data_IF_351168898169
#
_entry.id   IF_351168898169
#
_cell.length_a   1.000
_cell.length_b   1.000
_cell.length_c   1.000
_cell.angle_alpha   90.00
_cell.angle_beta   90.00
_cell.angle_gamma   90.00
#
_symmetry.space_group_name_H-M   'P 1'
#
loop_
_entity.id
_entity.type
_entity.pdbx_description
1 polymer ?
#
# COMPACT_ATOMS: atom_id res chain seq x y z
N UNK A 1 18.04 10.15 15.15
CA UNK A 1 17.28 11.26 14.94
C UNK A 1 15.90 10.69 14.68
N UNK A 2 14.53 11.53 15.64
CA UNK A 2 13.24 11.20 15.78
C UNK A 2 13.62 11.49 13.73
N UNK A 3 12.30 10.41 13.58
CA UNK A 3 11.55 10.82 12.43
C UNK A 3 10.48 12.76 12.10
N UNK A 4 10.34 13.04 13.24
CA UNK A 4 9.81 14.31 13.17
C UNK A 4 11.16 15.36 12.65
N UNK A 5 12.20 15.04 12.88
CA UNK A 5 13.58 15.89 12.02
C UNK A 5 13.81 15.52 10.33
N UNK A 6 12.92 14.73 10.06
CA UNK A 6 13.47 14.04 8.81
C UNK A 6 12.47 14.72 7.95
N UNK A 7 10.95 15.99 8.51
CA UNK A 7 10.24 16.77 7.99
C UNK A 7 8.72 15.31 7.34
N UNK A 8 9.24 14.23 7.80
CA UNK A 8 8.25 13.44 7.20
C UNK A 8 6.85 13.32 7.86
N UNK A 9 6.78 14.24 8.82
CA UNK A 9 5.61 14.24 9.82
C UNK A 9 4.80 15.61 9.92
N UNK A 10 3.97 15.58 9.99
CA UNK A 10 2.82 17.00 10.34
C UNK A 10 3.37 17.34 11.97
N UNK A 11 3.50 18.40 12.04
CA UNK A 11 3.85 18.53 13.75
C UNK A 11 2.55 18.36 14.50
N UNK A 12 1.32 18.67 14.03
CA UNK A 12 0.40 17.99 14.60
C UNK A 12 -0.18 16.05 14.65
N UNK A 13 0.52 15.61 13.89
CA UNK A 13 0.64 13.77 13.85
C UNK A 13 0.54 13.29 15.78
N UNK A 14 -0.22 12.24 15.99
CA UNK A 14 -0.26 11.78 17.34
C UNK A 14 0.54 10.17 17.30
N UNK A 15 1.48 10.49 17.74
CA UNK A 15 2.29 9.15 17.74
C UNK A 15 1.33 8.11 18.43
N UNK A 16 1.47 7.05 18.24
CA UNK A 16 0.59 5.33 19.14
C UNK A 16 1.07 4.86 18.49
N UNK A 17 0.99 3.40 19.56
CA UNK A 17 1.47 2.39 19.60
C UNK A 17 -0.11 1.28 20.01
N UNK A 18 0.26 0.06 19.04
CA UNK A 18 -0.70 -0.92 19.02
C UNK A 18 0.14 -2.04 19.60
N UNK A 19 0.16 -2.81 20.53
CA UNK A 19 0.87 -3.93 20.63
C UNK A 19 0.38 -5.55 20.02
N UNK A 20 1.48 -6.24 19.99
CA UNK A 20 0.69 -7.48 18.80
C UNK A 20 0.90 -8.84 20.55
N UNK A 21 0.21 -9.85 20.08
CA UNK A 21 0.32 -10.45 20.89
C UNK A 21 1.89 -11.61 21.62
N UNK A 22 2.48 -11.12 19.98
CA UNK A 22 3.66 -11.50 20.00
C UNK A 22 5.12 -10.54 21.03
N UNK A 23 4.23 -9.49 21.78
CA UNK A 23 5.05 -8.17 21.82
C UNK A 23 5.56 -7.35 21.21
N UNK A 24 5.07 -7.43 19.92
CA UNK A 24 5.69 -6.32 19.06
C UNK A 24 5.31 -5.04 19.40
N UNK A 25 5.55 -3.83 19.28
CA UNK A 25 4.85 -2.81 18.72
C UNK A 25 4.62 -2.20 17.78
N UNK A 26 3.92 -1.64 17.24
CA UNK A 26 3.41 -1.54 15.84
C UNK A 26 3.32 0.28 16.04
N UNK A 27 3.78 1.03 15.56
CA UNK A 27 3.85 2.35 15.61
C UNK A 27 2.84 3.15 14.54
N UNK A 28 1.97 4.22 14.95
CA UNK A 28 1.65 4.36 14.07
C UNK A 28 0.98 5.86 14.52
N UNK A 29 0.54 6.98 13.36
CA UNK A 29 0.23 8.55 13.56
C UNK A 29 -0.99 9.07 12.90
N UNK A 30 -1.86 9.56 13.40
CA UNK A 30 -3.33 10.29 12.40
C UNK A 30 -3.29 11.58 12.52
N UNK A 31 -3.88 11.90 11.18
CA UNK A 31 -4.40 13.18 11.35
C UNK A 31 -6.04 13.29 10.65
N UNK A 32 -6.61 14.67 10.69
CA UNK A 32 -7.44 14.88 10.26
C UNK A 32 -8.57 14.37 10.83
N UNK A 33 -9.97 14.58 10.67
CA UNK A 33 -11.26 14.02 11.00
C UNK A 33 -12.23 13.14 9.95
N UNK A 34 -12.78 12.47 10.35
CA UNK A 34 -13.87 12.06 9.93
C UNK A 34 -13.99 10.51 9.52
N UNK A 35 -14.25 9.43 7.77
CA UNK A 35 -14.17 8.62 7.81
C UNK A 35 -12.62 8.47 8.02
N UNK A 36 -12.39 7.05 8.24
CA UNK A 36 -11.32 6.42 8.47
C UNK A 36 -10.76 6.17 7.63
N UNK A 37 -9.19 6.38 7.05
CA UNK A 37 -8.47 6.07 6.15
C UNK A 37 -7.05 5.28 6.42
N UNK A 38 -6.65 4.15 5.98
CA UNK A 38 -5.53 3.58 6.67
C UNK A 38 -4.49 3.41 5.44
N UNK A 39 -3.51 3.83 5.38
CA UNK A 39 -2.45 4.01 4.13
C UNK A 39 -1.53 2.57 4.75
N UNK A 40 -1.84 1.33 3.64
CA UNK A 40 -1.04 0.41 3.98
C UNK A 40 0.11 0.52 2.80
N UNK A 41 1.36 1.23 3.21
CA UNK A 41 2.45 1.76 2.35
C UNK A 41 3.31 0.52 1.65
N UNK A 42 3.97 0.79 1.01
CA UNK A 42 5.14 -0.40 0.24
C UNK A 42 6.31 -0.44 1.49
N UNK A 43 6.75 -1.27 1.23
CA UNK A 43 7.72 -2.27 2.32
C UNK A 43 8.69 -1.27 2.54
N UNK A 44 9.05 -0.24 1.71
CA UNK A 44 10.03 0.45 2.34
C UNK A 44 9.67 1.56 3.49
N UNK A 45 8.43 1.72 3.76
CA UNK A 45 7.52 2.69 4.02
C UNK A 45 8.03 4.26 4.25
N UNK A 46 8.03 4.44 2.61
CA UNK A 46 8.36 5.77 1.86
C UNK A 46 7.33 7.01 2.17
N UNK A 47 6.52 7.42 2.70
CA UNK A 47 5.55 8.25 2.90
C UNK A 47 5.38 9.62 2.13
N UNK A 48 6.43 9.65 1.89
CA UNK A 48 6.77 11.00 1.06
C UNK A 48 6.15 11.15 -0.49
N UNK A 49 6.29 9.84 -0.81
CA UNK A 49 5.45 10.07 -2.37
C UNK A 49 4.11 9.97 -2.44
N UNK A 50 3.29 10.29 -1.06
CA UNK A 50 2.12 10.16 -0.80
C UNK A 50 1.25 11.59 -0.15
N UNK A 51 2.67 12.41 0.40
CA UNK A 51 2.45 13.46 0.87
C UNK A 51 1.08 14.32 0.63
N UNK A 52 1.10 14.92 -0.87
CA UNK A 52 0.44 15.78 -1.40
C UNK A 52 -0.80 15.20 -1.25
N UNK A 53 -0.98 13.49 -1.54
CA UNK A 53 -2.62 12.98 -1.10
C UNK A 53 -3.09 12.87 -0.20
N UNK A 54 -1.91 12.45 1.10
CA UNK A 54 -2.42 12.60 2.21
C UNK A 54 -3.06 13.40 3.10
N UNK A 55 -1.59 14.88 2.70
CA UNK A 55 -2.38 15.90 3.06
C UNK A 55 -4.17 16.60 2.49
N UNK A 56 -4.31 16.33 0.81
CA UNK A 56 -5.36 16.14 0.49
C UNK A 56 -6.42 15.87 1.11
N UNK A 57 -6.48 14.39 1.74
CA UNK A 57 -7.61 13.53 2.23
C UNK A 57 -7.41 14.13 3.59
N UNK A 58 -6.47 14.56 4.64
CA UNK A 58 -6.75 14.80 5.87
C UNK A 58 -7.16 15.98 6.25
N UNK A 59 -7.87 16.79 5.25
CA UNK A 59 -8.85 17.80 5.19
C UNK A 59 -10.23 17.55 5.32
N UNK A 60 -11.01 16.02 5.34
CA UNK A 60 -11.99 15.47 5.56
C UNK A 60 -12.17 14.01 6.12
N UNK A 61 -10.77 13.81 5.81
CA UNK A 61 -11.02 12.23 6.11
C UNK A 61 -9.70 12.30 7.67
N UNK A 62 -10.42 11.11 8.62
CA UNK A 62 -8.85 10.56 9.45
C UNK A 62 -7.84 9.45 8.61
N UNK A 63 -6.49 10.50 8.92
CA UNK A 63 -6.04 9.66 7.60
C UNK A 63 -4.74 9.25 8.96
N UNK A 64 -4.43 7.49 9.00
CA UNK A 64 -3.97 6.39 9.76
C UNK A 64 -2.41 6.50 8.94
N UNK A 65 -0.83 6.74 9.33
CA UNK A 65 -0.26 6.03 8.71
C UNK A 65 0.62 5.33 9.78
N UNK A 66 0.88 4.21 9.39
CA UNK A 66 1.86 3.10 10.54
C UNK A 66 3.25 2.85 9.71
N UNK A 67 4.01 2.50 10.63
CA UNK A 67 5.27 1.54 9.99
C UNK A 67 4.67 0.53 10.37
N UNK A 68 5.64 -0.61 9.12
CA UNK A 68 5.46 -1.60 9.33
C UNK A 68 6.43 -2.32 10.76
N UNK A 69 6.29 -3.18 11.57
CA UNK A 69 7.56 -4.26 11.90
C UNK A 69 8.84 -4.02 11.29
N UNK A 70 9.88 -3.77 12.27
CA UNK A 70 11.40 -3.58 11.38
C UNK A 70 11.29 -2.38 10.87
N UNK A 71 10.61 -1.41 10.90
CA UNK A 71 10.38 -0.14 10.07
C UNK A 71 10.26 0.77 11.27
N UNK A 72 11.08 2.38 11.02
CA UNK A 72 10.67 3.69 11.95
C UNK A 72 10.41 3.23 13.49
N UNK A 73 9.27 3.40 14.18
CA UNK A 73 9.43 3.43 15.59
C UNK A 73 8.49 2.06 15.92
N UNK A 74 8.45 0.97 14.76
CA UNK A 74 8.44 -0.08 15.12
C UNK A 74 8.93 -0.91 15.80
N UNK A 75 8.30 -1.81 16.00
CA UNK A 75 9.62 -2.98 17.13
C UNK A 75 9.94 -3.65 16.08
N UNK A 76 11.71 -3.55 16.04
CA UNK A 76 12.91 -3.99 15.06
C UNK A 76 12.80 -5.64 15.54
N UNK A 77 11.65 -6.31 15.10
CA UNK A 77 12.15 -8.19 15.19
C UNK A 77 10.75 -8.50 14.51
N UNK A 78 11.47 -9.72 13.95
CA UNK A 78 10.75 -10.33 12.33
C UNK A 78 10.25 -11.33 12.92
N UNK A 79 8.53 -12.09 12.58
CA UNK A 79 8.99 -12.11 10.68
C UNK A 79 8.96 -11.19 10.15
N UNK A 80 9.33 -10.82 8.65
CA UNK A 80 9.19 -9.48 8.07
C UNK A 80 8.49 -10.68 6.82
N UNK A 81 7.34 -11.13 6.84
CA UNK A 81 6.90 -10.94 5.86
C UNK A 81 5.23 -11.04 5.25
N UNK A 82 4.46 -10.83 4.47
CA UNK A 82 3.47 -10.47 4.06
C UNK A 82 1.45 -11.00 5.09
N UNK A 83 2.08 -12.09 5.85
CA UNK A 83 1.13 -12.45 6.22
C UNK A 83 1.37 -11.56 7.48
N UNK A 84 2.28 -11.36 8.48
CA UNK A 84 2.35 -10.89 9.48
C UNK A 84 1.98 -9.75 9.31
N UNK A 85 2.35 -8.96 8.39
CA UNK A 85 2.42 -7.66 8.36
C UNK A 85 1.22 -7.63 7.64
N UNK A 86 0.32 -7.86 7.52
CA UNK A 86 -1.41 -8.14 7.14
C UNK A 86 -2.10 -8.39 8.55
N UNK A 87 -1.56 -8.80 9.70
CA UNK A 87 -1.79 -8.81 11.09
C UNK A 87 -1.98 -7.76 11.91
N UNK A 88 -0.42 -7.31 11.65
CA UNK A 88 -0.24 -5.80 12.25
C UNK A 88 -1.33 -4.87 11.65
N UNK A 89 -1.33 -5.11 10.19
CA UNK A 89 -2.19 -3.87 9.72
C UNK A 89 -3.72 -3.91 9.86
N UNK A 90 -4.14 -5.13 10.40
CA UNK A 90 -5.51 -5.72 11.38
C UNK A 90 -5.55 -5.06 12.70
N UNK A 91 -4.61 -4.91 13.62
CA UNK A 91 -4.47 -5.03 15.08
C UNK A 91 -4.67 -2.92 14.60
N UNK A 92 -3.77 -2.69 14.03
CA UNK A 92 -3.64 -0.83 13.75
C UNK A 92 -4.79 -0.31 13.15
N UNK A 93 -5.88 -1.00 12.46
CA UNK A 93 -7.51 -0.82 12.22
C UNK A 93 -8.05 -1.03 13.35
N UNK A 94 -8.12 -2.11 13.83
CA UNK A 94 -8.37 -2.72 15.35
C UNK A 94 -8.97 -1.58 16.36
N UNK A 95 -7.34 -0.65 16.44
CA UNK A 95 -7.01 -0.04 17.50
C UNK A 95 -7.82 1.30 17.44
N UNK A 96 -7.94 2.01 16.24
CA UNK A 96 -8.55 3.42 15.65
C UNK A 96 -9.91 2.74 16.05
N UNK A 97 -10.61 2.00 16.57
CA UNK A 97 -12.06 1.65 16.94
C UNK A 97 -13.56 1.95 15.34
N UNK A 98 -12.77 2.05 14.39
CA UNK A 98 -14.17 1.79 13.16
C UNK A 98 -13.42 1.13 12.04
N UNK A 99 -14.70 0.69 10.95
CA UNK A 99 -13.77 -0.03 10.00
C UNK A 99 -13.07 1.12 9.18
N UNK A 100 -12.23 0.91 8.25
CA UNK A 100 -11.16 2.02 7.44
C UNK A 100 -11.60 1.37 5.75
N UNK A 101 -11.50 2.47 5.03
CA UNK A 101 -11.44 2.33 3.90
C UNK A 101 -9.39 1.97 3.64
N UNK A 102 -8.64 1.56 3.25
CA UNK A 102 -7.92 0.65 2.90
C UNK A 102 -7.13 1.47 1.76
N UNK A 103 -5.75 3.06 1.82
CA UNK A 103 -5.61 2.70 1.04
C UNK A 103 -4.50 1.99 0.53
N UNK A 104 -3.76 1.18 -0.63
CA UNK A 104 -2.74 0.92 -0.41
C UNK A 104 -1.95 0.75 -1.94
N UNK A 105 -0.66 0.51 -1.13
CA UNK A 105 0.60 0.37 -2.31
C UNK A 105 1.67 -0.32 -2.87
N UNK A 106 1.75 -0.83 -4.03
CA UNK A 106 2.50 -1.78 -4.80
C UNK A 106 2.16 -3.53 -3.57
N UNK A 107 3.11 -3.48 -2.88
CA UNK A 107 2.99 -5.00 -1.63
C UNK A 107 1.80 -4.41 -0.90
N UNK A 108 1.76 -3.43 -0.53
CA UNK A 108 0.32 -2.81 0.19
C UNK A 108 -0.86 -3.65 -0.28
N UNK A 109 -1.24 -3.52 -1.62
CA UNK A 109 -2.15 -4.31 -2.19
C UNK A 109 -2.49 -5.48 -1.80
N UNK A 110 -1.07 -6.47 -1.50
CA UNK A 110 -1.26 -7.91 -1.05
C UNK A 110 -1.65 -7.77 0.56
N UNK A 111 -1.11 -7.21 1.68
CA UNK A 111 -1.43 -6.87 2.69
C UNK A 111 -2.96 -6.82 2.84
N UNK A 112 -3.25 -5.93 2.41
CA UNK A 112 -4.85 -4.98 2.60
C UNK A 112 -5.59 -5.69 1.78
N UNK A 113 -5.60 -6.50 1.01
CA UNK A 113 -6.75 -7.65 0.62
C UNK A 113 -7.03 -9.13 1.14
N UNK A 114 -6.06 -9.17 1.91
CA UNK A 114 -5.79 -10.19 3.14
C UNK A 114 -6.28 -9.57 3.99
N UNK A 115 -6.04 -9.00 4.66
CA UNK A 115 -7.00 -8.03 5.97
C UNK A 115 -8.23 -8.14 5.93
N UNK A 116 -9.08 -7.60 4.49
CA UNK A 116 -10.29 -7.13 4.24
C UNK A 116 -10.96 -8.66 3.88
N UNK A 117 -10.27 -9.60 2.88
CA UNK A 117 -10.79 -11.00 3.25
C UNK A 117 -10.95 -11.82 4.49
N UNK A 118 -9.74 -11.34 5.20
CA UNK A 118 -10.19 -12.80 6.90
C UNK A 118 -10.62 -11.69 7.51
N UNK A 119 -10.80 -10.63 7.86
CA UNK A 119 -11.43 -9.62 8.39
C UNK A 119 -12.78 -8.77 7.91
N UNK A 120 -13.38 -9.32 7.24
CA UNK A 120 -14.22 -8.08 6.35
C UNK A 120 -14.97 -6.81 6.95
N UNK A 121 -15.18 -7.37 8.16
CA UNK A 121 -15.94 -6.17 9.16
C UNK A 121 -14.81 -5.02 9.68
N UNK A 122 -13.61 -5.23 9.35
CA UNK A 122 -12.29 -4.11 9.79
C UNK A 122 -12.03 -3.39 8.43
N UNK A 123 -12.93 -2.94 7.62
CA UNK A 123 -12.92 -2.39 6.06
C UNK A 123 -14.02 -2.07 5.32
N UNK A 124 -13.88 -1.07 4.83
CA UNK A 124 -15.29 -0.65 4.22
C UNK A 124 -14.68 -0.44 2.28
N UNK A 125 -13.66 -0.66 2.11
CA UNK A 125 -13.24 -0.52 0.64
C UNK A 125 -11.52 -0.85 0.90
N UNK A 126 -11.23 -1.31 -0.26
CA UNK A 126 -9.79 -1.12 -1.02
C UNK A 126 -9.49 -0.12 -2.04
N UNK A 127 -8.93 0.61 -1.81
CA UNK A 127 -8.46 1.39 -3.15
C UNK A 127 -6.92 1.23 -3.11
N UNK A 128 -6.07 1.01 -4.65
CA UNK A 128 -5.06 0.57 -4.60
C UNK A 128 -4.62 1.39 -6.04
N UNK A 129 -3.98 2.74 -6.34
CA UNK A 129 -3.15 3.39 -7.11
C UNK A 129 -1.45 2.88 -7.03
N UNK A 130 -1.26 2.02 -7.93
CA UNK A 130 -0.25 1.18 -8.44
C UNK A 130 -0.26 0.04 -7.81
N UNK A 131 -0.88 -1.06 -7.52
CA UNK A 131 -0.69 -2.52 -6.80
C UNK A 131 -1.97 -3.21 -7.64
N UNK A 132 -0.94 -4.34 -7.41
CA UNK A 132 -1.99 -5.60 -8.07
C UNK A 132 -1.96 -7.01 -7.43
N UNK A 133 -2.84 -7.26 -6.62
CA UNK A 133 -2.86 -8.37 -6.25
C UNK A 133 -2.64 -9.64 -6.23
N UNK A 134 -3.08 -9.82 -7.97
CA UNK A 134 -2.96 -10.81 -9.04
C UNK A 134 -1.91 -11.22 -8.91
N UNK A 135 -1.11 -12.64 -8.65
CA UNK A 135 -0.16 -13.22 -9.12
C UNK A 135 0.32 -12.93 -10.58
N UNK A 136 1.24 -12.96 -10.71
CA UNK A 136 1.96 -12.86 -12.43
C UNK A 136 2.25 -14.33 -12.67
N UNK A 137 1.99 -15.49 -12.06
CA UNK A 137 1.11 -16.55 -12.78
C UNK A 137 -0.47 -16.75 -13.67
N UNK A 138 -1.16 -15.95 -12.74
CA UNK A 138 -2.02 -15.93 -13.45
C UNK A 138 -2.55 -14.84 -14.53
N UNK A 139 -1.83 -13.86 -14.98
CA UNK A 139 -1.55 -13.35 -15.64
C UNK A 139 -0.98 -13.60 -17.19
N UNK A 140 -1.05 -13.71 -18.11
CA UNK A 140 -0.92 -14.50 -19.39
C UNK A 140 0.00 -13.62 -20.73
N UNK A 141 -0.01 -12.23 -20.33
CA UNK A 141 0.71 -11.78 -20.93
C UNK A 141 2.92 -11.81 -20.25
N UNK A 142 3.21 -12.92 -21.52
CA UNK A 142 4.28 -13.17 -21.21
C UNK A 142 5.81 -12.41 -21.09
N UNK A 143 5.72 -11.76 -22.46
CA UNK A 143 7.10 -10.81 -22.34
C UNK A 143 7.13 -9.54 -21.15
N UNK A 144 6.21 -8.93 -21.41
CA UNK A 144 6.00 -7.62 -20.37
C UNK A 144 6.27 -8.22 -18.60
N UNK A 145 5.61 -9.53 -18.36
CA UNK A 145 5.83 -10.56 -17.08
C UNK A 145 7.16 -10.67 -16.91
N UNK A 146 7.86 -11.32 -17.97
CA UNK A 146 9.45 -12.03 -17.56
C UNK A 146 9.72 -10.84 -17.95
N UNK A 147 10.44 -9.96 -18.37
CA UNK A 147 11.14 -8.85 -18.05
C UNK A 147 10.68 -7.99 -16.61
N UNK A 148 9.63 -8.19 -16.03
CA UNK A 148 8.59 -7.76 -14.60
C UNK A 148 9.81 -8.80 -13.98
N UNK A 149 9.60 -9.97 -13.86
CA UNK A 149 10.09 -10.66 -12.86
C UNK A 149 11.75 -10.60 -13.26
N UNK A 150 12.23 -10.46 -14.27
CA UNK A 150 13.93 -10.13 -14.62
C UNK A 150 14.60 -8.93 -13.86
N UNK A 151 13.24 -8.23 -13.75
CA UNK A 151 13.84 -6.78 -13.04
C UNK A 151 13.94 -6.80 -11.71
N UNK A 152 13.10 -7.54 -11.07
CA UNK A 152 12.68 -7.89 -9.53
C UNK A 152 13.19 -9.11 -9.12
N UNK A 153 14.69 -9.75 -9.93
CA UNK A 153 15.07 -10.65 -9.50
C UNK A 153 16.55 -9.79 -9.58
N UNK A 154 16.62 -9.12 -10.20
CA UNK A 154 18.19 -8.16 -10.35
C UNK A 154 17.68 -7.26 -9.02
N UNK A 155 16.66 -6.58 -8.91
CA UNK A 155 16.47 -5.75 -7.75
C UNK A 155 17.05 -6.68 -6.31
N UNK A 156 16.36 -8.00 -6.32
CA UNK A 156 16.67 -8.86 -5.08
C UNK A 156 18.03 -9.35 -5.08
N UNK A 157 19.09 -9.23 -6.33
CA UNK A 157 20.21 -9.66 -5.99
C UNK A 157 21.14 -8.21 -5.74
N UNK A 158 20.62 -7.09 -5.97
CA UNK A 158 21.04 -5.70 -5.80
C UNK A 158 20.95 -5.78 -4.67
N UNK A 159 19.85 -5.67 -3.88
CA UNK A 159 19.39 -5.37 -2.65
C UNK A 159 20.02 -6.33 -1.70
N UNK A 160 20.35 -7.46 -1.99
CA UNK A 160 21.57 -8.56 -1.32
C UNK A 160 22.73 -8.11 -1.21
N UNK A 161 23.23 -7.41 -2.19
CA UNK A 161 25.01 -7.32 -2.01
C UNK A 161 25.13 -5.78 -1.93
N UNK A 162 24.71 -4.92 -2.61
CA UNK A 162 23.85 -3.05 -2.48
C UNK A 162 23.23 -3.13 -1.90
N UNK A 163 22.96 -2.77 -0.84
CA UNK A 163 21.49 -2.13 -0.61
C UNK A 163 21.05 -0.52 -0.91
N UNK A 164 21.99 0.15 -0.19
CA UNK A 164 22.13 1.78 -0.63
C UNK A 164 22.05 1.60 -2.22
N UNK A 165 23.40 0.79 -3.16
CA UNK A 165 23.34 0.96 -4.33
C UNK A 165 21.75 0.61 -5.09
N UNK A 166 20.89 -0.48 -4.47
CA UNK A 166 19.54 -0.54 -5.12
C UNK A 166 19.06 0.36 -4.89
N UNK A 167 18.71 1.02 -3.81
CA UNK A 167 17.89 2.04 -3.26
C UNK A 167 17.78 3.49 -4.22
N UNK A 168 19.44 3.87 -4.73
CA UNK A 168 19.91 4.78 -5.54
C UNK A 168 19.40 4.61 -6.68
N UNK A 169 19.59 3.58 -7.46
CA UNK A 169 18.83 3.37 -8.82
C UNK A 169 17.51 3.48 -8.73
N UNK A 170 16.48 3.24 -7.45
CA UNK A 170 15.08 2.99 -7.33
C UNK A 170 14.96 4.69 -7.26
N UNK A 171 15.54 5.18 -6.37
CA UNK A 171 14.87 6.68 -6.12
C UNK A 171 15.30 7.80 -7.09
N UNK A 172 16.57 7.21 -7.90
CA UNK A 172 17.31 8.28 -9.14
C UNK A 172 16.29 7.78 -10.25
N UNK A 173 15.53 6.67 -10.40
CA UNK A 173 14.86 6.36 -11.79
C UNK A 173 13.45 6.94 -11.41
N UNK A 174 12.41 6.69 -10.03
CA UNK A 174 11.31 7.41 -9.90
C UNK A 174 11.45 8.69 -10.13
N UNK A 175 12.44 9.76 -9.69
CA UNK A 175 12.70 10.94 -9.80
C UNK A 175 13.62 11.39 -10.88
N UNK A 176 14.03 11.98 -11.83
CA UNK A 176 14.33 11.71 -12.52
C UNK A 176 15.33 13.23 -12.69
N UNK A 177 14.39 14.13 -11.67
CA UNK A 177 15.08 15.50 -11.95
C UNK A 177 15.46 15.88 -10.40
N UNK A 178 15.60 15.16 -9.79
CA UNK A 178 16.35 15.63 -8.35
C UNK A 178 17.26 15.50 -8.56
N UNK A 179 18.75 16.10 -7.76
CA UNK A 179 19.97 16.59 -7.71
C UNK A 179 20.66 15.18 -7.05
N UNK A 180 21.86 14.70 -6.99
CA UNK A 180 22.22 13.91 -6.62
C UNK A 180 22.33 14.15 -4.67
N UNK A 181 22.22 15.35 -4.31
CA UNK A 181 22.28 15.66 -2.81
C UNK A 181 20.96 15.30 -2.20
N UNK A 182 19.78 15.52 -3.05
CA UNK A 182 18.59 15.07 -2.67
C UNK A 182 18.10 13.91 -2.50
N UNK A 183 18.80 12.71 -4.12
CA UNK A 183 19.18 11.07 -4.19
C UNK A 183 19.56 10.74 -2.83
N UNK A 184 21.32 11.33 -2.66
CA UNK A 184 21.67 10.85 -1.27
C UNK A 184 21.48 10.89 0.35
N UNK A 185 20.86 12.24 0.22
CA UNK A 185 19.98 12.64 1.61
C UNK A 185 18.08 11.22 1.44
N UNK A 186 17.81 11.12 0.36
CA UNK A 186 16.68 10.60 0.44
C UNK A 186 16.82 8.74 1.00
N UNK A 187 18.22 8.52 -0.12
CA UNK A 187 18.67 6.76 0.54
C UNK A 187 19.30 6.95 1.88
N UNK A 188 19.71 8.15 2.73
CA UNK A 188 19.83 8.01 4.42
C UNK A 188 19.09 8.01 4.70
N UNK A 189 17.78 8.45 4.80
CA UNK A 189 16.62 8.31 5.22
C UNK A 189 15.69 6.93 5.05
N UNK A 190 16.04 6.68 3.75
CA UNK A 190 15.43 4.99 3.71
C UNK A 190 15.70 4.22 4.39
N UNK A 191 17.07 4.29 4.58
CA UNK A 191 18.09 2.90 5.52
C UNK A 191 17.67 2.94 6.89
N UNK A 192 17.61 3.70 7.01
CA UNK A 192 17.84 4.56 8.99
C UNK A 192 16.01 4.12 9.54
N UNK A 193 14.83 4.32 8.43
CA UNK A 193 13.80 3.99 8.26
C UNK A 193 13.29 2.44 8.04
N UNK A 194 14.03 2.11 7.01
CA UNK A 194 13.57 0.56 6.72
C UNK A 194 15.29 0.12 6.18
N UNK A 195 15.65 -1.08 7.52
CA UNK A 195 16.94 -1.49 6.91
C UNK A 195 17.05 -3.01 6.42
N UNK A 196 17.91 -2.91 5.49
CA UNK A 196 18.17 -4.20 4.46
C UNK A 196 17.10 -5.94 5.31
N UNK A 197 17.81 -5.77 6.43
CA UNK A 197 17.09 -7.38 7.07
C UNK A 197 15.73 -7.25 7.33
N UNK A 198 14.86 -6.01 7.56
CA UNK A 198 13.45 -6.20 7.25
C UNK A 198 13.01 -5.84 5.60
N UNK A 199 13.82 -5.20 4.99
CA UNK A 199 13.18 -4.93 3.35
C UNK A 199 13.07 -5.78 2.42
N UNK A 200 14.54 -6.87 2.44
CA UNK A 200 14.69 -7.72 1.70
C UNK A 200 13.95 -9.34 1.75
N UNK A 201 13.60 -9.77 3.19
CA UNK A 201 12.57 -10.64 3.32
C UNK A 201 11.16 -10.42 2.98
N UNK A 202 10.89 -9.25 2.90
CA UNK A 202 9.43 -8.91 2.33
C UNK A 202 9.56 -8.63 0.72
N UNK A 203 10.53 -8.19 0.28
CA UNK A 203 10.71 -7.80 -1.59
C UNK A 203 10.56 -9.67 -1.73
N UNK A 204 11.15 -10.55 -1.33
CA UNK A 204 11.17 -11.84 -1.55
C UNK A 204 9.85 -12.40 -1.44
N UNK A 205 8.99 -12.44 -0.33
CA UNK A 205 7.69 -12.57 0.03
C UNK A 205 6.69 -11.98 -1.05
N UNK A 206 7.08 -10.86 -1.58
CA UNK A 206 5.96 -10.78 -2.29
C UNK A 206 6.03 -10.60 -3.60
N UNK A 207 7.22 -10.62 -4.28
CA UNK A 207 7.72 -11.90 -5.18
C UNK A 207 7.08 -13.25 -5.83
N UNK A 208 7.15 -13.71 -4.68
CA UNK A 208 6.67 -15.16 -4.54
C UNK A 208 5.19 -15.25 -4.58
N UNK A 209 4.37 -14.07 -4.06
CA UNK A 209 2.81 -13.98 -3.56
C UNK A 209 1.99 -13.92 -4.60
N UNK A 210 0.83 -14.43 -4.66
CA UNK A 210 -0.17 -14.65 -4.88
C UNK A 210 -1.85 -14.31 -4.03
N UNK A 211 -1.97 -13.22 -3.93
CA UNK A 211 -3.08 -12.83 -3.23
C UNK A 211 -4.84 -12.74 -4.39
N UNK A 212 -4.48 -13.40 -5.71
CA UNK A 212 -5.86 -13.39 -6.55
C UNK A 212 -6.81 -13.95 -5.30
N UNK A 213 -7.44 -14.88 -4.91
CA UNK A 213 -8.24 -15.62 -3.95
C UNK A 213 -8.42 -14.82 -2.80
N UNK A 214 -7.77 -13.92 -2.04
CA UNK A 214 -7.61 -12.83 -1.57
C UNK A 214 -8.79 -11.36 -1.98
N UNK A 215 -8.61 -11.29 -3.28
CA UNK A 215 -8.56 -10.29 -3.69
C UNK A 215 -10.11 -10.40 -4.00
N UNK A 216 -10.49 -11.76 -4.81
CA UNK A 216 -11.45 -12.17 -5.24
C UNK A 216 -12.45 -12.17 -4.46
N UNK A 217 -12.46 -12.04 -3.10
CA UNK A 217 -13.24 -11.96 -1.96
C UNK A 217 -13.95 -10.90 -1.30
N UNK A 218 -13.05 -9.41 -2.11
CA UNK A 218 -13.79 -8.17 -1.47
C UNK A 218 -14.92 -7.85 -2.79
N UNK A 219 -14.48 -8.67 -3.71
CA UNK A 219 -15.88 -8.29 -5.42
C UNK A 219 -15.77 -6.47 -5.26
N UNK A 220 -16.85 -6.11 -5.41
CA UNK A 220 -17.18 -4.57 -5.47
C UNK A 220 -16.51 -3.25 -4.82
N UNK A 221 -15.65 -4.02 -3.55
CA UNK A 221 -14.95 -3.26 -2.19
C UNK A 221 -13.63 -2.96 -3.01
N UNK A 222 -13.11 -3.59 -4.08
CA UNK A 222 -11.89 -3.61 -3.93
C UNK A 222 -11.27 -2.85 -5.89
N UNK A 223 -11.09 -1.43 -5.64
CA UNK A 223 -10.45 -0.60 -6.70
C UNK A 223 -9.11 -0.40 -6.91
N UNK A 224 -8.62 -0.64 -8.45
CA UNK A 224 -7.11 -0.46 -8.28
C UNK A 224 -6.81 0.53 -9.86
N UNK A 225 -6.24 1.82 -9.19
CA UNK A 225 -6.19 2.66 -10.35
C UNK A 225 -5.37 2.39 -10.88
N UNK A 226 -5.10 2.20 -12.25
CA UNK A 226 -3.59 2.12 -12.94
C UNK A 226 -3.87 3.09 -13.96
N UNK A 227 -2.33 2.93 -14.34
CA UNK A 227 -1.86 4.23 -15.46
C UNK A 227 -1.06 3.51 -16.62
N UNK A 228 -0.61 3.82 -17.40
CA UNK A 228 -0.24 3.56 -18.43
C UNK A 228 1.22 3.69 -18.58
N UNK A 229 1.58 4.86 -17.76
CA UNK A 229 2.68 5.18 -17.05
C UNK A 229 3.93 3.83 -16.79
N UNK A 230 3.39 3.71 -15.44
CA UNK A 230 3.50 2.15 -14.82
C UNK A 230 4.25 1.07 -15.56
N UNK A 231 5.71 0.79 -15.26
CA UNK A 231 6.23 -0.24 -16.08
C UNK A 231 5.57 -1.67 -15.44
N UNK A 232 5.36 -1.62 -14.26
CA UNK A 232 4.86 -2.83 -13.63
C UNK A 232 3.58 -3.42 -13.63
N UNK A 233 2.57 -2.07 -13.70
CA UNK A 233 1.23 -2.63 -13.63
C UNK A 233 0.44 -1.46 -14.91
N UNK A 234 1.10 -1.99 -16.34
CA UNK A 234 0.50 -1.94 -17.61
C UNK A 234 -1.08 -1.99 -18.07
N UNK A 235 -1.57 -0.99 -18.26
CA UNK A 235 -2.75 -1.11 -18.87
C UNK A 235 -3.46 -2.72 -19.19
N UNK A 236 -2.15 -3.54 -19.96
CA UNK A 236 -2.72 -4.44 -20.60
C UNK A 236 -2.86 -5.66 -18.90
N UNK A 237 -2.10 -5.60 -18.08
CA UNK A 237 -1.72 -6.15 -16.60
C UNK A 237 -3.44 -5.21 -16.24
N UNK A 238 -3.57 -4.09 -16.18
CA UNK A 238 -5.25 -3.68 -15.52
C UNK A 238 -5.96 -4.35 -16.17
N UNK A 239 -5.98 -5.06 -17.66
CA UNK A 239 -7.29 -5.66 -18.34
C UNK A 239 -7.36 -6.75 -18.12
N UNK A 240 -6.26 -7.92 -18.04
CA UNK A 240 -6.06 -8.98 -17.61
C UNK A 240 -6.28 -9.16 -16.00
N UNK A 241 -6.18 -8.09 -15.25
CA UNK A 241 -6.94 -7.95 -13.62
C UNK A 241 -8.11 -8.17 -13.72
N UNK A 242 -8.99 -7.25 -14.35
CA UNK A 242 -9.98 -7.13 -14.62
C UNK A 242 -10.89 -8.23 -15.15
N UNK A 243 -10.37 -9.30 -15.88
CA UNK A 243 -10.75 -10.46 -16.65
C UNK A 243 -10.68 -11.69 -15.46
N UNK A 244 -9.96 -11.41 -15.03
CA UNK A 244 -9.54 -12.40 -13.22
C UNK A 244 -10.44 -12.04 -12.02
N UNK A 245 -10.59 -10.93 -11.92
CA UNK A 245 -11.12 -10.29 -10.56
C UNK A 245 -13.02 -9.26 -11.54
N UNK A 246 -13.72 -9.84 -11.62
CA UNK A 246 -14.44 -9.16 -12.75
C UNK A 246 -15.65 -8.19 -11.91
N UNK A 247 -15.60 -8.37 -10.95
CA UNK A 247 -16.61 -7.60 -9.44
C UNK A 247 -15.34 -6.17 -9.20
N UNK A 248 -14.49 -6.63 -9.24
CA UNK A 248 -13.32 -5.34 -8.87
C UNK A 248 -13.60 -4.55 -9.92
N UNK A 249 -13.33 -2.88 -9.40
CA UNK A 249 -13.62 -1.92 -10.18
C UNK A 249 -11.85 -1.64 -10.49
N UNK A 250 -11.45 -1.89 -11.46
CA UNK A 250 -10.34 -1.61 -12.71
C UNK A 250 -10.25 0.27 -13.45
N UNK A 251 -9.79 0.90 -13.16
CA UNK A 251 -9.81 2.43 -13.08
C UNK A 251 -8.66 2.73 -14.21
N UNK A 252 -8.49 3.55 -15.13
CA UNK A 252 -7.12 4.58 -15.71
C UNK A 252 -7.23 5.80 -14.96
N UNK A 253 -6.53 6.31 -14.54
CA UNK A 253 -5.49 7.45 -14.15
C UNK A 253 -5.01 8.06 -15.24
N UNK A 254 -5.77 8.83 -16.00
CA UNK A 254 -4.44 9.76 -17.03
C UNK A 254 -3.18 10.44 -16.13
N UNK A 255 -2.33 10.13 -16.91
CA UNK A 255 -1.09 10.57 -15.79
C UNK A 255 -0.56 10.35 -14.66
N UNK A 256 -1.44 8.99 -14.58
CA UNK A 256 -0.82 7.85 -13.04
C UNK A 256 -1.46 8.60 -11.92
N UNK A 257 -2.28 7.45 -10.92
CA UNK A 257 -2.97 7.95 -9.74
C UNK A 257 -1.96 8.38 -8.61
N UNK A 258 -0.47 7.79 -8.36
CA UNK A 258 0.42 8.75 -8.12
C UNK A 258 0.86 10.05 -8.20
N UNK A 259 0.92 10.51 -9.51
CA UNK A 259 1.39 11.93 -10.42
C UNK A 259 -0.12 13.21 -9.72
N UNK A 260 -1.23 12.22 -9.84
CA UNK A 260 -2.85 13.01 -9.78
C UNK A 260 -3.72 13.01 -8.43
N UNK A 261 -2.96 13.40 -7.41
CA UNK A 261 -3.29 12.94 -5.71
C UNK A 261 -5.09 13.71 -5.59
N UNK A 262 -5.19 14.57 -6.62
CA UNK A 262 -6.52 15.46 -6.71
C UNK A 262 -7.91 14.43 -7.47
N UNK A 263 -7.35 13.31 -8.56
CA UNK A 263 -8.11 12.57 -9.37
C UNK A 263 -8.22 11.16 -8.40
N UNK A 264 -7.27 10.94 -7.16
CA UNK A 264 -7.02 9.68 -6.56
C UNK A 264 -8.42 9.95 -5.21
N UNK A 265 -7.98 11.57 -4.89
CA UNK A 265 -8.67 11.82 -3.42
C UNK A 265 -10.37 11.89 -3.71
N UNK A 266 -10.44 12.30 -5.13
CA UNK A 266 -11.67 12.46 -5.60
C UNK A 266 -12.47 10.92 -5.78
N UNK A 267 -11.79 9.61 -6.33
CA UNK A 267 -12.77 8.58 -6.09
C UNK A 267 -12.76 8.21 -4.49
N UNK A 268 -11.57 8.33 -3.55
CA UNK A 268 -11.93 7.90 -2.44
C UNK A 268 -13.21 9.01 -2.15
N UNK A 269 -13.20 10.38 -2.14
CA UNK A 269 -14.37 10.80 -1.40
C UNK A 269 -15.25 10.08 -2.21
N UNK A 270 -15.69 9.82 -3.15
CA UNK A 270 -17.04 9.07 -4.13
C UNK A 270 -17.12 7.95 -3.32
N UNK A 271 -16.51 7.26 -2.72
CA UNK A 271 -16.64 5.98 -2.21
C UNK A 271 -16.70 6.24 -0.40
N UNK A 272 -16.75 6.51 -0.17
CA UNK A 272 -16.38 7.37 1.43
C UNK A 272 -18.02 8.35 1.37
N UNK A 273 -18.50 8.77 0.45
CA UNK A 273 -19.79 9.64 0.65
C UNK A 273 -20.77 8.51 0.54
N UNK A 274 -20.92 7.71 0.03
CA UNK A 274 -21.65 6.23 -0.52
C UNK A 274 -22.10 5.79 0.73
N UNK A 275 -23.56 5.86 1.51
CA UNK A 275 -23.54 5.07 2.82
C UNK A 275 -23.80 3.95 3.13
N UNK A 276 -22.64 3.13 3.51
CA UNK A 276 -22.07 1.72 3.38
C UNK A 276 -23.86 0.91 3.37
N UNK A 277 -23.89 0.45 2.35
CA UNK A 277 -24.87 -0.48 1.99
C UNK A 277 -25.05 -1.61 2.92
N UNK A 278 -25.19 -1.64 4.02
CA UNK A 278 -26.17 -2.69 5.07
C UNK A 278 -26.96 -3.31 4.28
N UNK A 279 -25.86 -4.83 4.46
CA UNK A 279 -26.47 -5.58 3.41
C UNK A 279 -28.24 -6.17 3.23
N UNK A 280 -28.75 -5.67 2.12
CA UNK A 280 -30.15 -6.14 1.79
C UNK A 280 -30.28 -7.87 1.82
N UNK A 281 -30.35 -7.99 2.97
CA UNK A 281 -31.39 -9.67 2.42
C UNK A 281 -32.48 -8.87 2.38
N UNK A 282 -33.13 -9.25 1.49
CA UNK A 282 -34.68 -9.09 1.37
C UNK A 282 -34.80 -8.71 -0.57
N UNK A 283 -34.84 -9.85 -1.18
CA UNK A 283 -35.82 -9.61 -2.38
C UNK A 283 -36.68 -10.64 -2.40
N UNK A 284 -37.49 -10.61 -1.72
CA UNK A 284 -38.88 -11.51 -1.89
C UNK A 284 -39.65 -10.79 -1.93
N UNK A 285 -40.19 -11.12 -3.30
CA UNK A 285 -41.79 -11.31 -3.61
C UNK A 285 -42.43 -9.95 -3.89
N UNK A 286 -42.95 -9.45 -5.32
CA UNK A 286 -44.37 -8.87 -5.73
C UNK A 286 -44.42 -9.49 -7.59
N UNK A 287 -44.68 -10.41 -7.49
CA UNK A 287 -45.57 -10.12 -9.08
C UNK A 287 -45.68 -9.82 -10.09
#
# INVERSE_FOLDING_TARGET
>A
MPLSDLGVMDENASLRFTERPDGAEIAWYETGEGPLIVLANQFFGLWYTFEDLLGNLAVDHRVVRYFLRGTGESTRAGPYDLDTDAEDLAAVIESTGQPALILAFADGCNRAVRVASRRPELFTAVVSPAGNPVGTRALRNTDALAASEGVLQALVGMMTTDYRGALRTMVATANPDWDEERVRQRIAETVEVCPQEAALPRLKSWIADDATEHARALGDRLWLLEDGTNQWFTLEVARQTQAILPEAHVLEVEDGAISRPDITAGVIRGITAEPAQVGSQGREQAL
#
